data_IF_730566856652
#
_entry.id   IF_730566856652
#
_cell.length_a   1.000
_cell.length_b   1.000
_cell.length_c   1.000
_cell.angle_alpha   90.00
_cell.angle_beta   90.00
_cell.angle_gamma   90.00
#
_symmetry.space_group_name_H-M   'P 1'
#
loop_
_entity.id
_entity.type
_entity.pdbx_description
1 polymer ?
#
# COMPACT_ATOMS: atom_id res chain seq x y z
N UNK A 1 18.62 13.01 -6.02
CA UNK A 1 18.91 11.30 -7.56
C UNK A 1 19.06 10.26 -6.62
N UNK A 2 19.58 10.09 -6.26
CA UNK A 2 20.18 8.55 -5.77
C UNK A 2 19.30 7.41 -5.28
N UNK A 3 18.29 8.37 -4.73
CA UNK A 3 16.55 7.60 -4.74
C UNK A 3 16.56 6.86 -5.58
N UNK A 4 16.33 7.11 -6.58
CA UNK A 4 15.90 6.90 -7.50
C UNK A 4 17.37 5.87 -8.88
N UNK A 5 18.14 6.28 -8.88
CA UNK A 5 18.94 6.29 -9.93
C UNK A 5 20.06 4.89 -9.29
N UNK A 6 19.84 5.11 -7.90
CA UNK A 6 20.91 4.07 -7.51
C UNK A 6 20.48 3.49 -6.29
N UNK A 7 19.35 2.68 -6.04
CA UNK A 7 18.72 2.35 -5.19
C UNK A 7 19.89 1.72 -3.90
N UNK A 8 20.97 0.74 -4.47
CA UNK A 8 22.13 -0.08 -3.84
C UNK A 8 22.68 1.10 -2.74
N UNK A 9 23.42 2.20 -3.64
CA UNK A 9 23.93 2.84 -2.87
C UNK A 9 23.16 3.57 -1.45
N UNK A 10 22.00 4.10 -2.30
CA UNK A 10 21.31 4.75 -0.68
C UNK A 10 20.59 3.75 0.01
N UNK A 11 20.37 2.63 -0.10
CA UNK A 11 20.09 1.74 0.90
C UNK A 11 21.22 1.69 1.70
N UNK A 12 22.46 1.14 1.34
CA UNK A 12 23.66 1.08 2.15
C UNK A 12 24.61 2.26 2.87
N UNK A 13 23.86 3.61 2.73
CA UNK A 13 24.17 4.55 3.12
C UNK A 13 23.23 4.32 4.48
N UNK A 14 22.36 3.98 4.19
CA UNK A 14 21.15 3.80 5.88
C UNK A 14 20.81 2.85 6.20
N UNK A 15 21.95 1.86 6.25
CA UNK A 15 22.11 0.69 7.48
C UNK A 15 23.06 1.35 8.28
N UNK A 16 23.56 2.26 8.20
CA UNK A 16 24.44 2.79 9.42
C UNK A 16 23.57 3.82 10.08
N UNK A 17 22.62 4.31 9.96
CA UNK A 17 21.47 5.19 10.29
C UNK A 17 20.89 4.86 11.48
N UNK A 18 20.52 5.76 12.42
CA UNK A 18 19.35 4.87 13.33
C UNK A 18 18.12 4.87 12.75
N UNK A 19 17.33 3.72 13.33
CA UNK A 19 15.97 3.54 13.09
C UNK A 19 14.99 4.29 12.91
N UNK A 20 15.49 5.60 13.91
CA UNK A 20 14.00 6.83 13.64
C UNK A 20 13.57 7.06 12.15
N UNK A 21 14.88 7.66 11.45
CA UNK A 21 14.41 7.83 9.89
C UNK A 21 13.71 7.17 9.17
N UNK A 22 13.97 5.51 9.18
CA UNK A 22 13.12 4.29 8.49
C UNK A 22 11.68 4.41 9.14
N UNK A 23 11.43 4.79 10.52
CA UNK A 23 9.77 5.14 10.94
C UNK A 23 9.54 6.25 10.14
N UNK A 24 10.20 7.12 10.39
CA UNK A 24 9.53 8.29 9.99
C UNK A 24 8.89 8.24 8.69
N UNK A 25 9.48 7.66 7.68
CA UNK A 25 9.20 7.29 6.28
C UNK A 25 7.85 6.82 6.32
N UNK A 26 7.81 5.51 7.11
CA UNK A 26 6.34 4.48 6.92
C UNK A 26 5.53 5.61 7.37
N UNK A 27 5.31 6.07 8.67
CA UNK A 27 4.95 6.71 9.20
C UNK A 27 4.14 8.08 8.27
N UNK A 28 4.99 8.54 7.88
CA UNK A 28 4.37 9.99 6.78
C UNK A 28 3.80 8.96 5.32
N UNK A 29 4.28 7.66 5.19
CA UNK A 29 3.32 7.25 3.98
C UNK A 29 2.11 6.86 4.71
N UNK A 30 1.69 6.41 6.05
CA UNK A 30 0.53 5.87 6.29
C UNK A 30 -0.31 7.10 6.60
N UNK A 31 0.19 8.26 7.26
CA UNK A 31 -0.46 9.78 6.98
C UNK A 31 -1.13 9.93 6.11
N UNK A 32 -0.91 9.65 4.50
CA UNK A 32 -0.92 9.62 3.37
C UNK A 32 -1.60 9.41 2.77
N UNK A 33 -1.99 8.18 3.57
CA UNK A 33 -2.94 7.25 3.23
C UNK A 33 -4.14 7.69 3.45
N UNK A 34 -4.25 7.72 5.07
CA UNK A 34 -5.28 7.98 5.97
C UNK A 34 -5.72 9.23 5.08
N UNK A 35 -4.82 10.20 4.72
CA UNK A 35 -5.40 11.64 4.56
C UNK A 35 -6.12 11.66 2.91
N UNK A 36 -5.73 10.68 2.28
CA UNK A 36 -6.50 10.22 0.48
C UNK A 36 -7.54 9.79 1.33
N UNK A 37 -7.90 9.24 2.28
CA UNK A 37 -9.01 8.59 2.48
C UNK A 37 -10.37 9.72 3.70
N UNK A 38 -9.37 10.52 4.10
CA UNK A 38 -10.18 11.60 4.39
C UNK A 38 -10.50 12.42 3.47
N UNK A 39 -9.82 12.95 2.24
CA UNK A 39 -10.11 13.53 1.34
C UNK A 39 -11.26 13.16 0.29
N UNK A 40 -11.70 11.47 0.75
CA UNK A 40 -12.48 11.09 -0.49
C UNK A 40 -13.88 10.67 0.86
N UNK A 41 -14.00 10.51 1.67
CA UNK A 41 -14.93 10.36 3.12
C UNK A 41 -16.10 11.26 2.73
N UNK A 42 -16.55 12.10 2.77
CA UNK A 42 -17.38 12.59 2.12
C UNK A 42 -18.28 12.17 1.33
N UNK A 43 -17.75 11.65 -0.41
CA UNK A 43 -18.74 11.27 -1.27
C UNK A 43 -19.22 10.07 -1.16
N UNK A 44 -18.12 9.13 -0.40
CA UNK A 44 -18.13 7.34 0.15
C UNK A 44 -19.32 7.44 1.12
N UNK A 45 -19.35 8.09 1.99
CA UNK A 45 -20.59 8.46 2.96
C UNK A 45 -21.88 8.50 2.46
N UNK A 46 -22.06 9.56 1.44
CA UNK A 46 -23.21 9.66 0.69
C UNK A 46 -23.62 8.59 -0.20
N UNK A 47 -22.99 7.90 -0.90
CA UNK A 47 -22.93 6.86 -1.83
C UNK A 47 -23.14 5.67 -0.92
N UNK A 48 -23.05 5.81 0.33
CA UNK A 48 -23.16 4.77 1.06
C UNK A 48 -24.47 4.65 1.80
N UNK A 49 -24.72 6.25 2.24
CA UNK A 49 -26.58 6.81 2.90
C UNK A 49 -27.27 6.57 2.07
N UNK A 50 -26.97 6.81 0.49
CA UNK A 50 -28.16 6.34 -0.68
C UNK A 50 -28.51 5.10 -1.04
N UNK A 51 -27.64 4.38 -0.76
CA UNK A 51 -27.53 2.51 -0.95
C UNK A 51 -28.43 2.20 0.40
N UNK A 52 -28.07 2.70 1.42
CA UNK A 52 -28.82 2.28 2.46
C UNK A 52 -30.49 3.09 2.52
N UNK A 53 -30.59 3.95 1.79
CA UNK A 53 -31.51 4.31 1.88
C UNK A 53 -32.66 3.74 0.93
N UNK A 54 -32.21 3.34 -0.17
CA UNK A 54 -32.65 2.02 -1.02
C UNK A 54 -33.36 1.13 -0.09
N UNK A 55 -32.76 0.62 0.45
CA UNK A 55 -33.08 -1.14 1.39
C UNK A 55 -34.20 -0.85 1.98
N UNK A 56 -34.20 0.68 2.72
CA UNK A 56 -35.90 1.11 3.63
C UNK A 56 -35.84 0.31 4.82
N UNK A 57 -34.82 -0.30 5.60
CA UNK A 57 -34.96 -1.46 6.69
C UNK A 57 -34.65 -0.91 8.05
N UNK A 58 -33.60 0.58 7.61
CA UNK A 58 -32.91 0.91 8.94
C UNK A 58 -33.58 2.14 9.69
N UNK A 59 -33.30 2.12 11.06
CA UNK A 59 -33.67 3.55 11.07
C UNK A 59 -32.73 4.71 10.71
N UNK A 60 -32.90 5.81 11.00
CA UNK A 60 -32.33 6.96 10.92
C UNK A 60 -30.84 6.91 11.94
N UNK A 61 -31.40 6.59 13.22
CA UNK A 61 -29.94 6.61 14.49
C UNK A 61 -29.43 5.24 13.83
N UNK A 62 -29.85 4.18 13.45
CA UNK A 62 -28.27 2.98 13.10
C UNK A 62 -27.89 3.31 11.68
N UNK A 63 -28.44 4.20 10.69
CA UNK A 63 -27.90 4.92 9.41
C UNK A 63 -26.84 5.71 10.09
N UNK A 64 -26.98 6.90 10.92
CA UNK A 64 -25.90 7.41 11.89
C UNK A 64 -24.93 6.92 12.53
N UNK A 65 -24.82 5.85 13.11
CA UNK A 65 -24.25 4.82 13.60
C UNK A 65 -23.38 4.49 12.78
N UNK A 66 -23.89 4.01 11.67
CA UNK A 66 -23.25 3.24 10.55
C UNK A 66 -22.27 3.70 9.96
N UNK A 67 -22.57 5.12 9.81
CA UNK A 67 -21.41 6.21 8.77
C UNK A 67 -20.52 7.16 9.75
N UNK A 68 -21.20 6.67 11.03
CA UNK A 68 -19.62 7.10 12.13
C UNK A 68 -18.78 6.10 12.00
N UNK A 69 -18.96 4.99 12.42
CA UNK A 69 -18.36 3.93 12.22
C UNK A 69 -17.55 3.71 10.71
N UNK A 70 -18.15 3.76 9.77
CA UNK A 70 -17.63 3.76 8.31
C UNK A 70 -16.54 4.99 8.43
N UNK A 71 -16.62 6.10 9.05
CA UNK A 71 -15.76 7.26 8.42
C UNK A 71 -14.76 7.16 9.57
N UNK A 72 -14.77 6.72 10.78
CA UNK A 72 -13.88 5.89 11.34
C UNK A 72 -12.64 5.23 11.19
N UNK A 73 -13.17 4.12 10.40
CA UNK A 73 -12.69 2.72 9.44
C UNK A 73 -11.79 3.32 8.59
N UNK A 74 -12.45 4.30 7.97
CA UNK A 74 -11.75 5.01 6.73
C UNK A 74 -10.39 5.65 7.04
N UNK A 75 -10.23 6.45 7.68
CA UNK A 75 -9.44 7.47 8.45
C UNK A 75 -8.38 6.14 9.53
N UNK A 76 -8.83 5.55 10.35
CA UNK A 76 -7.86 4.80 10.90
C UNK A 76 -7.65 3.76 10.25
N UNK A 77 -7.72 2.90 9.69
CA UNK A 77 -7.53 1.14 8.79
C UNK A 77 -6.56 1.73 7.39
N UNK A 78 -6.22 2.63 6.84
CA UNK A 78 -5.20 2.32 6.26
C UNK A 78 -3.64 2.91 6.56
N UNK A 79 -3.91 3.71 7.74
CA UNK A 79 -2.59 4.22 8.70
C UNK A 79 -2.33 2.87 9.20
N UNK A 80 -3.04 1.87 10.09
CA UNK A 80 -2.33 0.84 11.00
C UNK A 80 -2.16 -0.31 9.76
N UNK A 81 -3.08 -0.55 8.82
CA UNK A 81 -2.48 -1.36 7.89
C UNK A 81 -1.53 -1.27 6.96
N UNK A 82 -1.21 -0.13 6.83
CA UNK A 82 0.34 0.65 6.03
C UNK A 82 1.35 -0.13 7.09
N UNK A 83 1.41 0.45 8.18
CA UNK A 83 2.77 -0.14 9.17
C UNK A 83 2.28 -1.57 9.58
N UNK A 84 1.12 -2.33 9.60
CA UNK A 84 1.44 -3.68 9.49
C UNK A 84 2.12 -4.34 8.39
N UNK A 85 1.26 -4.11 7.27
CA UNK A 85 2.25 -4.54 6.03
C UNK A 85 3.54 -4.56 5.74
N UNK A 86 4.09 -3.17 6.18
CA UNK A 86 5.81 -2.82 6.19
C UNK A 86 6.25 -4.25 6.91
N UNK A 87 5.82 -4.67 8.33
CA UNK A 87 6.46 -5.25 9.20
C UNK A 87 6.17 -6.84 8.31
N UNK A 88 5.03 -6.92 7.98
CA UNK A 88 4.62 -8.53 7.26
C UNK A 88 5.53 -8.69 6.17
N UNK A 89 5.68 -7.46 5.37
CA UNK A 89 6.32 -7.81 4.22
C UNK A 89 8.01 -8.10 4.62
N UNK A 90 8.29 -6.79 5.61
CA UNK A 90 9.89 -7.09 6.27
C UNK A 90 9.83 -8.50 6.52
N UNK A 91 8.92 -9.41 7.43
CA UNK A 91 9.17 -10.42 8.09
C UNK A 91 9.00 -11.83 6.90
N UNK A 92 8.51 -11.79 5.55
CA UNK A 92 8.12 -12.63 4.42
C UNK A 92 9.46 -12.62 3.98
N UNK A 93 10.24 -11.34 3.61
CA UNK A 93 11.46 -11.26 2.80
C UNK A 93 12.22 -11.78 4.04
N UNK A 94 12.40 -11.53 4.99
CA UNK A 94 13.77 -12.29 6.52
C UNK A 94 13.43 -14.11 5.96
N UNK A 95 12.65 -14.42 6.02
CA UNK A 95 11.67 -15.92 6.16
C UNK A 95 12.87 -16.78 4.76
N UNK A 96 12.36 -15.58 3.57
CA UNK A 96 12.19 -16.82 2.56
C UNK A 96 14.02 -15.86 2.04
N UNK A 97 14.32 -14.89 1.98
CA UNK A 97 15.90 -14.40 2.12
C UNK A 97 16.69 -16.33 3.39
N UNK A 98 16.64 -16.13 4.01
CA UNK A 98 16.98 -17.38 5.06
C UNK A 98 17.26 -19.13 4.46
N UNK A 99 15.62 -19.05 3.57
CA UNK A 99 15.97 -20.23 2.35
C UNK A 99 17.17 -20.04 1.50
N UNK A 100 18.05 -19.08 0.94
CA UNK A 100 18.81 -19.07 0.09
C UNK A 100 20.22 -18.57 0.76
N UNK A 101 20.48 -18.33 2.25
CA UNK A 101 21.18 -18.26 3.27
C UNK A 101 21.70 -17.49 3.42
N UNK A 102 20.36 -16.56 3.90
CA UNK A 102 21.09 -15.35 3.80
C UNK A 102 20.80 -14.99 5.13
N UNK A 103 22.09 -14.00 5.93
CA UNK A 103 22.22 -13.86 7.19
C UNK A 103 22.04 -12.38 7.13
N UNK A 104 21.73 -12.03 8.87
CA UNK A 104 21.84 -10.59 9.00
C UNK A 104 20.01 -10.25 10.12
N UNK A 105 19.95 -9.30 10.66
CA UNK A 105 19.19 -9.15 11.70
C UNK A 105 17.95 -8.53 10.93
N UNK A 106 16.35 -9.22 11.14
CA UNK A 106 15.59 -8.64 11.20
C UNK A 106 14.96 -6.52 11.05
N UNK A 107 15.92 -6.76 12.02
CA UNK A 107 15.66 -4.67 12.52
C UNK A 107 16.31 -4.28 11.44
N UNK A 108 17.60 -4.47 10.41
CA UNK A 108 18.24 -3.94 9.76
C UNK A 108 17.68 -4.14 8.46
N UNK A 109 17.03 -5.30 8.03
CA UNK A 109 15.54 -5.61 7.04
C UNK A 109 14.90 -4.83 6.91
N UNK A 110 13.98 -4.27 8.36
CA UNK A 110 12.86 -4.25 8.19
C UNK A 110 13.18 -2.41 8.32
N UNK A 111 14.15 -2.00 8.39
CA UNK A 111 14.59 -0.56 8.46
C UNK A 111 15.32 -0.21 6.68
N UNK A 112 15.51 -1.03 6.38
CA UNK A 112 16.00 -0.96 4.67
C UNK A 112 14.75 -0.63 3.73
N UNK A 113 13.21 -1.52 4.32
CA UNK A 113 12.16 -1.83 3.58
C UNK A 113 11.70 -0.85 3.76
N UNK A 114 11.39 -0.28 4.73
CA UNK A 114 10.78 1.11 5.17
C UNK A 114 10.90 1.99 3.91
N UNK A 115 12.26 2.38 3.63
CA UNK A 115 12.43 3.36 2.30
C UNK A 115 11.55 2.71 1.19
N UNK A 116 11.36 1.56 0.78
CA UNK A 116 10.03 1.08 -0.43
C UNK A 116 9.12 1.94 -0.45
N UNK A 117 8.55 2.32 1.08
CA UNK A 117 7.28 3.65 1.07
C UNK A 117 7.56 5.14 0.22
N UNK A 118 8.78 5.18 0.07
CA UNK A 118 9.25 6.33 -0.65
C UNK A 118 8.13 6.44 -2.31
N UNK A 119 8.31 5.49 -2.48
CA UNK A 119 7.31 5.96 -3.77
C UNK A 119 5.88 5.94 -3.25
N UNK A 120 5.43 5.48 -2.00
CA UNK A 120 4.06 6.01 -1.73
C UNK A 120 4.41 7.46 -1.60
N UNK A 121 4.68 7.87 -0.56
CA UNK A 121 4.93 9.74 -0.40
C UNK A 121 5.27 10.25 -2.08
N UNK A 122 6.00 9.91 -2.93
CA UNK A 122 6.21 10.05 -3.88
C UNK A 122 4.71 10.45 -5.31
N UNK A 123 4.28 9.24 -4.86
CA UNK A 123 2.86 9.29 -6.01
C UNK A 123 1.88 9.71 -5.02
N UNK A 124 1.74 9.77 -4.16
CA UNK A 124 0.39 10.07 -3.15
C UNK A 124 -0.14 11.74 -3.66
N UNK A 125 0.47 12.72 -4.37
CA UNK A 125 -0.45 12.95 -5.40
C UNK A 125 -1.62 12.59 -6.55
N UNK A 126 -0.80 12.06 -7.04
CA UNK A 126 -1.45 11.54 -7.96
C UNK A 126 -2.75 10.26 -7.93
N UNK A 127 -2.05 9.63 -6.29
CA UNK A 127 -2.91 8.45 -5.87
C UNK A 127 -4.09 9.45 -5.12
N UNK A 128 -4.05 10.57 -4.82
CA UNK A 128 -4.83 11.30 -4.00
C UNK A 128 -6.09 11.90 -5.09
N UNK A 129 -5.69 12.19 -6.28
CA UNK A 129 -6.43 12.85 -7.29
C UNK A 129 -7.26 11.19 -8.11
N UNK A 130 -6.47 10.51 -8.80
CA UNK A 130 -6.89 9.16 -8.95
C UNK A 130 -8.63 8.91 -7.49
N UNK A 131 -8.03 9.06 -6.72
CA UNK A 131 -8.70 8.37 -5.42
C UNK A 131 -10.51 9.61 -5.24
N UNK A 132 -9.94 10.65 -5.48
CA UNK A 132 -11.00 11.70 -5.76
C UNK A 132 -11.95 11.76 -6.81
N UNK A 133 -11.22 11.17 -7.94
CA UNK A 133 -12.12 11.13 -9.42
C UNK A 133 -12.84 9.92 -9.18
N UNK A 134 -12.67 8.90 -9.12
CA UNK A 134 -13.12 7.32 -8.76
C UNK A 134 -14.40 7.84 -7.78
N UNK A 135 -13.75 8.51 -6.51
CA UNK A 135 -15.41 8.61 -5.76
C UNK A 135 -16.66 9.50 -6.07
N UNK A 136 -15.57 10.62 -7.13
CA UNK A 136 -17.05 11.17 -7.99
C UNK A 136 -17.58 10.62 -8.70
N UNK A 137 -17.13 10.12 -9.79
CA UNK A 137 -17.75 9.18 -10.68
C UNK A 137 -18.95 8.20 -9.83
N UNK A 138 -18.37 7.30 -8.41
CA UNK A 138 -19.17 6.99 -7.76
C UNK A 138 -20.53 7.51 -7.27
N UNK A 139 -20.15 8.35 -6.70
CA UNK A 139 -21.42 9.84 -6.62
C UNK A 139 -22.44 9.57 -7.25
N UNK A 140 -22.31 10.10 -8.78
CA UNK A 140 -22.85 10.50 -9.77
C UNK A 140 -23.13 9.54 -10.67
N UNK A 141 -23.00 8.12 -10.10
CA UNK A 141 -23.50 6.77 -10.83
C UNK A 141 -22.87 6.68 -12.11
N UNK A 142 -21.29 7.66 -12.64
CA UNK A 142 -20.89 7.49 -13.56
C UNK A 142 -19.96 6.41 -13.65
N UNK A 143 -20.12 5.49 -14.94
CA UNK A 143 -19.11 3.91 -14.55
C UNK A 143 -17.92 4.92 -14.77
N UNK A 144 -17.04 4.08 -13.87
CA UNK A 144 -15.50 4.67 -12.79
C UNK A 144 -14.55 3.34 -13.56
N UNK A 145 -13.38 3.81 -14.39
CA UNK A 145 -12.54 3.16 -14.49
C UNK A 145 -11.62 2.93 -13.79
N UNK A 146 -11.58 1.70 -13.25
CA UNK A 146 -9.88 1.56 -12.02
C UNK A 146 -8.96 1.38 -12.40
N UNK A 147 -8.85 1.38 -13.76
CA UNK A 147 -7.62 0.97 -14.15
C UNK A 147 -6.46 1.93 -14.09
N UNK A 148 -6.71 3.65 -14.09
CA UNK A 148 -5.77 4.35 -13.68
C UNK A 148 -5.32 3.68 -11.95
N UNK A 149 -6.08 3.78 -11.25
CA UNK A 149 -6.12 3.24 -10.02
C UNK A 149 -4.44 2.00 -10.00
N UNK A 150 -5.28 1.28 -10.54
CA UNK A 150 -4.31 0.03 -10.51
C UNK A 150 -2.97 -0.35 -11.16
N UNK A 151 -2.98 1.13 -12.72
CA UNK A 151 -1.49 1.01 -13.09
C UNK A 151 -1.00 1.43 -11.94
N UNK A 152 -1.59 2.90 -11.61
CA UNK A 152 -0.16 3.63 -10.05
C UNK A 152 -0.17 2.65 -9.33
N UNK A 153 -0.97 2.01 -8.97
CA UNK A 153 -0.65 0.43 -7.70
C UNK A 153 0.15 -0.37 -8.40
N UNK A 154 0.35 -0.95 -9.52
CA UNK A 154 1.68 -1.72 -10.16
C UNK A 154 2.67 -0.96 -10.08
N UNK A 155 2.88 0.23 -10.54
CA UNK A 155 4.14 0.95 -10.65
C UNK A 155 4.98 1.63 -9.21
N UNK A 156 3.72 1.42 -8.53
CA UNK A 156 4.04 1.27 -6.63
C UNK A 156 5.04 0.71 -6.36
N UNK A 157 4.35 -0.93 -7.06
CA UNK A 157 4.76 -2.18 -6.36
C UNK A 157 5.67 -2.58 -6.77
N UNK A 158 6.28 -2.09 -8.30
CA UNK A 158 7.42 -2.76 -9.21
C UNK A 158 8.53 -1.68 -8.34
N UNK A 159 8.10 -0.16 -8.15
CA UNK A 159 9.09 0.83 -7.17
C UNK A 159 9.93 -0.23 -6.19
N UNK A 160 8.69 -0.69 -5.24
CA UNK A 160 9.01 -1.21 -4.27
C UNK A 160 9.25 -2.83 -3.88
N UNK A 161 9.28 -3.66 -5.00
CA UNK A 161 9.90 -4.72 -5.41
C UNK A 161 11.70 -4.56 -5.71
N UNK A 162 11.92 -3.25 -6.16
CA UNK A 162 13.18 -2.79 -6.74
C UNK A 162 13.85 -2.56 -5.23
N UNK A 163 13.49 -2.16 -4.50
CA UNK A 163 13.83 -1.73 -3.24
C UNK A 163 13.94 -2.79 -2.28
N UNK A 164 12.54 -3.56 -2.33
CA UNK A 164 13.37 -5.00 -1.32
C UNK A 164 14.43 -5.75 -2.01
N UNK A 165 14.55 -5.68 -3.09
CA UNK A 165 15.81 -6.49 -3.89
C UNK A 165 16.96 -5.82 -3.18
N UNK A 166 17.23 -5.00 -3.47
CA UNK A 166 18.48 -3.91 -2.83
C UNK A 166 18.25 -4.21 -1.06
N UNK A 167 17.37 -4.46 -0.19
CA UNK A 167 17.12 -4.01 1.01
C UNK A 167 17.75 -5.83 1.69
N UNK A 168 17.05 -6.86 0.89
CA UNK A 168 17.74 -7.92 1.31
C UNK A 168 19.24 -8.20 0.56
N UNK A 169 19.72 -7.64 -0.02
CA UNK A 169 21.26 -7.62 -0.60
C UNK A 169 21.84 -7.22 0.04
N UNK A 170 21.27 -6.00 0.99
CA UNK A 170 22.29 -5.29 1.78
C UNK A 170 22.05 -5.68 3.65
N UNK A 171 21.08 -5.90 3.85
CA UNK A 171 20.59 -6.21 5.26
C UNK A 171 20.48 -7.99 5.29
N UNK A 172 20.38 -8.62 4.53
CA UNK A 172 21.05 -10.28 4.77
C UNK A 172 22.23 -10.66 3.82
N UNK A 173 23.04 -10.13 3.52
CA UNK A 173 24.29 -10.39 2.62
C UNK A 173 24.20 -11.25 1.73
N UNK A 174 22.78 -11.37 0.73
CA UNK A 174 22.66 -12.06 -0.43
C UNK A 174 23.67 -11.51 -1.32
N UNK A 175 23.50 -12.16 -2.63
CA UNK A 175 23.87 -11.73 -4.05
C UNK A 175 22.75 -11.20 -4.48
N UNK A 176 22.86 -10.04 -5.51
CA UNK A 176 21.90 -9.82 -6.30
C UNK A 176 20.71 -10.96 -7.38
N UNK A 177 21.32 -11.46 -7.69
CA UNK A 177 20.50 -12.98 -7.88
C UNK A 177 19.55 -13.22 -6.99
N UNK A 178 19.93 -14.12 -5.53
CA UNK A 178 18.86 -14.31 -5.00
C UNK A 178 18.28 -13.04 -4.16
N UNK A 179 18.87 -12.49 -3.93
CA UNK A 179 17.74 -10.80 -3.80
C UNK A 179 16.55 -10.80 -4.38
N UNK A 180 17.11 -10.36 -5.74
CA UNK A 180 15.86 -10.17 -6.96
C UNK A 180 14.60 -11.21 -6.86
N UNK A 181 14.96 -12.30 -6.69
CA UNK A 181 14.20 -14.04 -6.94
C UNK A 181 13.51 -13.90 -5.31
N UNK A 182 13.87 -13.27 -4.47
CA UNK A 182 13.32 -13.02 -2.86
C UNK A 182 12.10 -11.70 -3.31
N UNK A 183 12.48 -11.30 -3.53
CA UNK A 183 11.70 -9.78 -3.53
C UNK A 183 10.54 -10.25 -4.71
N UNK A 184 11.03 -10.62 -6.17
CA UNK A 184 9.80 -11.16 -6.84
C UNK A 184 9.25 -12.41 -6.55
N UNK A 185 9.34 -13.49 -5.37
CA UNK A 185 8.27 -13.40 -5.15
C UNK A 185 7.04 -13.33 -4.14
N UNK A 186 7.79 -12.02 -3.20
CA UNK A 186 6.62 -11.23 -2.57
C UNK A 186 6.25 -10.51 -3.56
N UNK A 187 6.65 -9.88 -4.16
CA UNK A 187 5.92 -9.18 -5.16
C UNK A 187 4.95 -9.70 -5.97
N UNK A 188 5.48 -10.76 -6.47
CA UNK A 188 4.14 -11.52 -7.33
C UNK A 188 3.17 -11.83 -6.67
N UNK A 189 3.04 -12.61 -4.85
CA UNK A 189 2.21 -12.49 -4.56
C UNK A 189 1.28 -11.51 -3.58
N UNK A 190 1.96 -10.10 -3.81
CA UNK A 190 1.08 -8.86 -3.83
C UNK A 190 0.54 -8.63 -4.86
N UNK A 191 0.87 -9.09 -5.80
CA UNK A 191 0.47 -8.81 -7.51
C UNK A 191 -1.10 -9.26 -7.72
N UNK A 192 -0.87 -10.56 -7.19
CA UNK A 192 -1.79 -11.60 -7.41
C UNK A 192 -2.59 -11.21 -6.48
N UNK A 193 -2.84 -10.85 -5.44
CA UNK A 193 -3.77 -10.33 -4.31
C UNK A 193 -4.39 -8.99 -5.19
N UNK A 194 -3.56 -8.29 -5.64
CA UNK A 194 -4.01 -6.85 -6.22
C UNK A 194 -5.04 -7.01 -7.43
N UNK A 195 -4.48 -8.36 -8.06
CA UNK A 195 -4.95 -8.64 -9.59
C UNK A 195 -6.40 -9.36 -9.00
N UNK A 196 -6.39 -9.97 -8.06
CA UNK A 196 -7.79 -10.50 -7.91
C UNK A 196 -9.17 -9.95 -7.58
N UNK A 197 -8.68 -8.90 -7.27
CA UNK A 197 -10.16 -7.75 -6.84
C UNK A 197 -10.31 -7.43 -7.77
N UNK A 198 -9.81 -7.43 -9.38
CA UNK A 198 -10.27 -6.79 -10.74
C UNK A 198 -10.94 -8.11 -11.58
N UNK A 199 -10.43 -9.70 -11.06
CA UNK A 199 -11.31 -10.09 -11.63
C UNK A 199 -12.62 -10.93 -10.83
N UNK A 200 -12.78 -10.77 -9.97
CA UNK A 200 -13.66 -10.72 -9.09
C UNK A 200 -14.91 -9.36 -9.49
N UNK A 201 -14.18 -8.22 -9.65
CA UNK A 201 -15.65 -7.34 -9.80
C UNK A 201 -15.75 -7.34 -11.38
N UNK A 202 -14.80 -7.80 -12.57
CA UNK A 202 -14.85 -8.06 -13.32
C UNK A 202 -16.62 -9.33 -14.05
N UNK A 203 -15.65 -10.13 -13.11
CA UNK A 203 -17.05 -11.48 -13.44
C UNK A 203 -18.46 -11.11 -12.52
N UNK A 204 -18.53 -10.07 -11.23
CA UNK A 204 -19.89 -9.85 -10.72
C UNK A 204 -20.51 -8.64 -11.58
N UNK A 205 -20.08 -8.32 -13.28
CA UNK A 205 -20.22 -7.63 -14.13
C UNK A 205 -21.22 -8.73 -15.11
N UNK A 206 -21.32 -9.69 -15.11
CA UNK A 206 -21.70 -11.05 -15.99
C UNK A 206 -23.70 -11.00 -15.43
N UNK A 207 -24.25 -10.86 -16.62
CA UNK A 207 -25.95 -10.63 -16.24
C UNK A 207 -26.69 -12.01 -15.86
#
# INVERSE_FOLDING_TARGET
MEVITNPDSFLRKRLERGFGEALAVVVIAALLSSLASYIVAPMVLEAVREQIAEVGTLTEEQIKAMLQITYYGMLITPFFTTLIFWILISGILHILSAVFGGEGSFSNLAKLVAYSYISVIVLSPISIYLSYETSQQMLYGIKSSLLPNTILGVATALWQAVYWTFAVKNARNLNLKYSAIVAGIVFTGYFLLTASSLIFSSLSETP
#
